data_IF_753432935838
#
_entry.id   IF_753432935838
#
_cell.length_a   1.000
_cell.length_b   1.000
_cell.length_c   1.000
_cell.angle_alpha   90.00
_cell.angle_beta   90.00
_cell.angle_gamma   90.00
#
_symmetry.space_group_name_H-M   'P 1'
#
loop_
_entity.id
_entity.type
_entity.pdbx_description
1 polymer ?
#
# COMPACT_ATOMS: atom_id res chain seq x y z
N UNK A 1 -50.82 -17.91 -46.12
CA UNK A 1 -49.36 -17.97 -46.09
C UNK A 1 -48.73 -17.16 -44.91
N UNK A 2 -48.67 -17.40 -43.58
CA UNK A 2 -47.84 -16.71 -42.79
C UNK A 2 -46.09 -17.08 -42.67
N UNK A 3 -45.27 -15.89 -42.62
CA UNK A 3 -44.08 -16.63 -42.61
C UNK A 3 -43.10 -16.76 -41.30
N UNK A 4 -42.59 -17.64 -41.39
CA UNK A 4 -42.11 -18.60 -39.71
C UNK A 4 -40.64 -17.70 -39.76
N UNK A 5 -40.79 -16.87 -38.44
CA UNK A 5 -39.36 -16.42 -37.88
C UNK A 5 -38.94 -17.66 -37.40
N UNK A 6 -37.43 -17.40 -38.30
CA UNK A 6 -36.35 -18.13 -37.60
C UNK A 6 -35.85 -17.74 -36.09
N UNK A 7 -36.35 -18.47 -35.26
CA UNK A 7 -35.21 -17.93 -33.59
C UNK A 7 -34.11 -18.90 -33.94
N UNK A 8 -33.05 -17.95 -34.33
CA UNK A 8 -31.88 -17.86 -34.14
C UNK A 8 -31.46 -18.67 -32.72
N UNK A 9 -31.14 -19.62 -32.38
CA UNK A 9 -30.74 -19.97 -30.89
C UNK A 9 -29.05 -19.57 -30.86
N UNK A 10 -28.83 -18.72 -29.38
CA UNK A 10 -27.53 -18.63 -29.14
C UNK A 10 -26.92 -19.43 -28.79
N UNK A 11 -25.53 -19.83 -29.54
CA UNK A 11 -25.03 -21.30 -29.62
C UNK A 11 -24.73 -20.82 -27.63
N UNK A 12 -24.90 -22.02 -27.04
CA UNK A 12 -23.89 -21.92 -25.42
C UNK A 12 -22.89 -22.48 -25.71
N UNK A 13 -22.08 -21.89 -25.15
CA UNK A 13 -20.05 -21.46 -25.39
C UNK A 13 -20.08 -21.16 -23.97
N UNK A 14 -20.73 -21.74 -22.92
CA UNK A 14 -20.58 -20.95 -21.85
C UNK A 14 -19.20 -22.25 -20.63
N UNK A 15 -19.37 -23.19 -21.82
CA UNK A 15 -18.14 -24.13 -21.50
C UNK A 15 -16.74 -24.73 -21.77
N UNK A 16 -16.14 -23.12 -22.21
CA UNK A 16 -14.91 -22.95 -22.64
C UNK A 16 -13.93 -22.53 -21.10
N UNK A 17 -14.30 -21.90 -19.81
CA UNK A 17 -13.90 -21.91 -19.30
C UNK A 17 -14.21 -22.42 -17.75
N UNK A 18 -13.43 -23.95 -18.09
CA UNK A 18 -13.64 -25.20 -17.02
C UNK A 18 -11.35 -24.60 -16.92
N UNK A 19 -11.27 -23.45 -15.52
CA UNK A 19 -10.22 -23.03 -15.57
C UNK A 19 -9.63 -25.04 -14.90
N UNK A 20 -8.93 -25.34 -14.82
CA UNK A 20 -8.46 -27.05 -14.37
C UNK A 20 -8.62 -26.98 -13.01
N UNK A 21 -8.90 -28.20 -12.53
CA UNK A 21 -8.83 -28.17 -10.96
C UNK A 21 -7.95 -27.95 -10.35
N UNK A 22 -7.51 -26.44 -9.91
CA UNK A 22 -6.43 -26.59 -9.06
C UNK A 22 -6.58 -27.61 -7.82
N UNK A 23 -5.46 -28.64 -7.92
CA UNK A 23 -5.56 -29.13 -6.10
C UNK A 23 -4.90 -28.37 -5.88
N UNK A 24 -5.62 -27.49 -4.99
CA UNK A 24 -5.22 -27.22 -3.64
C UNK A 24 -5.23 -28.01 -2.53
N UNK A 25 -4.12 -27.97 -1.71
CA UNK A 25 -3.95 -28.20 -0.23
C UNK A 25 -5.54 -27.55 0.39
N UNK A 26 -6.73 -28.16 0.83
CA UNK A 26 -7.26 -27.81 1.80
C UNK A 26 -7.79 -26.72 2.85
N UNK A 27 -7.95 -25.54 2.01
CA UNK A 27 -7.78 -24.38 2.90
C UNK A 27 -8.73 -24.17 4.16
N UNK A 28 -8.01 -23.82 4.92
CA UNK A 28 -8.31 -23.28 6.62
C UNK A 28 -8.82 -22.13 6.76
N UNK A 29 -10.01 -21.85 7.38
CA UNK A 29 -9.88 -20.60 7.43
C UNK A 29 -9.59 -20.25 9.09
N UNK A 30 -9.51 -20.81 9.61
CA UNK A 30 -8.49 -20.51 11.09
C UNK A 30 -7.53 -19.88 10.80
N UNK A 31 -6.80 -19.20 11.92
CA UNK A 31 -5.53 -18.44 12.02
C UNK A 31 -4.70 -19.43 12.37
N UNK A 32 -3.87 -19.18 11.58
CA UNK A 32 -2.62 -20.48 11.67
C UNK A 32 -2.51 -20.30 12.87
N UNK A 33 -1.63 -21.43 14.14
CA UNK A 33 -1.34 -21.22 15.44
C UNK A 33 -0.06 -20.35 15.45
N UNK A 34 1.04 -20.40 14.62
CA UNK A 34 2.07 -19.71 14.57
C UNK A 34 1.60 -17.91 14.52
N UNK A 35 0.95 -17.74 13.35
CA UNK A 35 0.58 -16.17 13.52
C UNK A 35 -0.75 -16.26 14.79
N UNK A 36 -1.36 -16.63 15.46
CA UNK A 36 -2.13 -16.39 16.31
C UNK A 36 -1.06 -15.93 17.62
N UNK A 37 0.14 -16.85 17.71
CA UNK A 37 1.07 -16.59 18.54
C UNK A 37 1.85 -15.41 18.35
N UNK A 38 2.06 -15.10 17.25
CA UNK A 38 2.93 -13.68 16.22
C UNK A 38 2.14 -12.70 17.06
N UNK A 39 0.20 -13.06 16.69
CA UNK A 39 -0.15 -11.37 16.98
C UNK A 39 -0.33 -11.36 18.17
N UNK A 40 -0.46 -12.71 19.79
CA UNK A 40 -0.26 -12.47 20.87
C UNK A 40 0.87 -11.86 21.27
N UNK A 41 1.73 -12.11 21.13
CA UNK A 41 3.47 -11.68 21.20
C UNK A 41 3.59 -10.05 20.74
N UNK A 42 2.60 -9.80 19.54
CA UNK A 42 2.43 -8.09 19.36
C UNK A 42 1.91 -8.02 20.20
N UNK A 43 0.89 -8.17 20.47
CA UNK A 43 0.19 -7.43 21.44
C UNK A 43 0.71 -7.07 22.83
N UNK A 44 1.56 -7.88 22.82
CA UNK A 44 2.53 -8.24 24.52
C UNK A 44 3.22 -7.01 24.36
N UNK A 45 4.00 -7.10 23.09
CA UNK A 45 5.27 -6.23 22.82
C UNK A 45 4.58 -4.22 22.75
N UNK A 46 3.13 -4.65 21.97
CA UNK A 46 2.49 -2.93 22.00
C UNK A 46 2.18 -2.57 23.29
N UNK A 47 2.28 -3.10 24.70
CA UNK A 47 1.54 -3.08 25.50
C UNK A 47 2.56 -2.92 26.63
N UNK A 48 4.09 -3.24 26.41
CA UNK A 48 5.18 -3.69 27.28
C UNK A 48 5.88 -2.42 26.53
N UNK A 49 6.48 -2.21 25.66
CA UNK A 49 7.54 -1.36 24.85
C UNK A 49 6.94 -0.10 24.01
N UNK A 50 6.02 0.11 23.54
CA UNK A 50 5.46 0.51 22.20
C UNK A 50 4.58 1.76 22.87
N UNK A 51 3.69 1.56 23.60
CA UNK A 51 3.13 2.44 24.94
C UNK A 51 3.94 3.29 25.61
N UNK A 52 4.54 2.65 26.34
CA UNK A 52 5.89 3.20 27.38
C UNK A 52 6.24 4.37 26.72
N UNK A 53 7.06 3.81 25.17
CA UNK A 53 7.77 5.40 24.82
C UNK A 53 6.25 6.22 24.28
N UNK A 54 5.47 5.91 23.73
CA UNK A 54 4.53 6.98 23.40
C UNK A 54 4.19 7.69 24.49
N UNK A 55 4.41 7.18 25.67
CA UNK A 55 3.84 7.76 26.55
C UNK A 55 5.28 8.83 27.47
N UNK A 56 6.20 8.41 26.78
CA UNK A 56 7.50 9.03 27.33
C UNK A 56 7.56 10.37 27.23
N UNK A 57 7.43 11.54 28.06
CA UNK A 57 7.79 13.14 27.74
C UNK A 57 6.64 13.50 27.03
N UNK A 58 6.21 14.31 26.19
CA UNK A 58 5.20 14.84 25.60
C UNK A 58 4.72 13.67 24.36
N UNK A 59 5.38 12.49 24.08
CA UNK A 59 5.57 11.71 22.50
C UNK A 59 3.73 11.85 22.33
N UNK A 60 3.01 11.79 23.06
CA UNK A 60 1.47 11.68 22.85
C UNK A 60 0.71 12.68 22.08
N UNK A 61 1.73 13.76 22.39
CA UNK A 61 1.68 15.52 21.32
C UNK A 61 1.27 14.65 19.61
N UNK A 62 1.70 13.49 19.26
CA UNK A 62 2.02 13.24 18.34
C UNK A 62 0.70 12.06 17.66
N UNK A 63 0.13 11.95 18.22
CA UNK A 63 -0.83 11.39 18.20
C UNK A 63 -2.60 11.92 18.99
N UNK A 64 -2.07 13.41 18.71
CA UNK A 64 -3.38 14.00 19.34
C UNK A 64 -3.38 14.65 18.70
N UNK A 65 -4.64 14.68 17.46
CA UNK A 65 -5.00 15.10 16.29
C UNK A 65 -5.76 16.79 16.59
N UNK A 66 -5.84 17.49 17.65
CA UNK A 66 -5.71 18.50 18.09
C UNK A 66 -4.45 19.29 17.71
N UNK A 67 -3.11 18.39 18.17
CA UNK A 67 -2.14 19.14 17.69
C UNK A 67 -1.61 18.81 16.06
N UNK A 68 -1.76 19.57 15.31
CA UNK A 68 -1.93 19.66 14.00
C UNK A 68 -0.47 19.29 13.46
N UNK A 69 0.77 20.45 14.34
CA UNK A 69 1.72 20.71 14.00
C UNK A 69 2.64 19.50 14.40
N UNK A 70 2.00 18.90 15.53
CA UNK A 70 3.19 18.60 16.12
C UNK A 70 4.31 17.56 15.18
N UNK A 71 3.56 16.98 13.98
CA UNK A 71 4.63 16.14 13.10
C UNK A 71 4.96 17.03 12.47
N UNK A 72 4.45 17.70 11.49
CA UNK A 72 4.62 18.39 10.55
C UNK A 72 5.74 19.82 10.65
N UNK A 73 6.64 20.02 9.85
CA UNK A 73 7.59 20.96 9.97
C UNK A 73 7.16 22.37 9.07
N UNK A 74 6.43 22.92 9.11
CA UNK A 74 5.39 24.17 7.99
C UNK A 74 6.76 24.77 7.99
N UNK A 75 8.18 25.54 8.51
CA UNK A 75 8.68 26.18 7.86
C UNK A 75 10.23 25.51 7.11
N UNK A 76 10.17 23.87 7.12
CA UNK A 76 10.78 22.95 6.05
C UNK A 76 9.79 22.80 4.57
N UNK A 77 9.19 23.40 4.25
CA UNK A 77 7.97 22.65 3.25
C UNK A 77 6.96 21.79 3.85
N UNK A 78 5.88 21.47 4.76
CA UNK A 78 5.31 20.36 5.53
C UNK A 78 6.16 19.25 5.45
N UNK A 79 7.31 19.47 5.20
CA UNK A 79 8.16 18.10 5.66
C UNK A 79 8.08 17.02 7.26
N UNK A 80 8.35 16.06 8.17
CA UNK A 80 7.91 15.83 9.26
C UNK A 80 8.76 16.52 9.64
N UNK A 81 8.72 16.85 11.10
CA UNK A 81 9.81 17.53 12.07
C UNK A 81 10.65 16.31 12.60
N UNK A 82 11.66 16.53 13.03
CA UNK A 82 12.87 15.56 13.29
C UNK A 82 12.64 15.05 14.50
N UNK A 83 11.76 15.15 15.93
CA UNK A 83 11.69 14.63 16.63
C UNK A 83 10.65 13.59 16.48
N UNK A 84 9.30 13.80 15.44
CA UNK A 84 8.60 12.87 15.40
C UNK A 84 9.21 11.37 14.45
N UNK A 85 10.62 12.02 13.27
CA UNK A 85 11.63 11.09 12.79
C UNK A 85 11.88 9.91 13.94
N UNK A 86 12.18 10.78 14.58
CA UNK A 86 13.32 10.19 15.52
C UNK A 86 12.67 9.09 16.59
N UNK A 87 11.48 9.57 16.41
CA UNK A 87 10.45 8.46 17.51
C UNK A 87 10.18 7.44 16.70
N UNK A 88 9.91 7.84 15.61
CA UNK A 88 9.73 6.45 13.88
C UNK A 88 10.81 5.78 14.39
N UNK A 89 12.07 6.29 14.12
CA UNK A 89 13.27 5.19 13.76
C UNK A 89 13.19 4.55 15.33
N UNK A 90 13.47 4.99 16.72
CA UNK A 90 12.87 4.37 17.99
C UNK A 90 12.41 3.21 17.81
N UNK A 91 11.30 3.04 17.60
CA UNK A 91 10.23 2.49 17.30
C UNK A 91 10.29 1.26 16.31
N UNK A 92 10.97 1.16 15.32
CA UNK A 92 11.55 0.60 14.37
C UNK A 92 12.75 0.03 15.14
N UNK A 93 13.78 0.38 15.99
CA UNK A 93 14.96 -0.14 16.31
C UNK A 93 14.50 -1.17 17.18
N UNK A 94 13.30 -1.31 18.25
CA UNK A 94 12.70 -1.68 18.91
C UNK A 94 12.38 -3.29 18.67
N UNK A 95 11.51 -2.40 17.29
CA UNK A 95 10.71 -4.02 16.54
C UNK A 95 11.85 -4.45 16.49
N UNK A 96 12.85 -4.54 15.78
CA UNK A 96 13.99 -5.20 15.17
C UNK A 96 14.93 -5.77 15.99
N UNK A 97 14.98 -5.48 17.16
CA UNK A 97 15.45 -5.92 18.24
C UNK A 97 14.80 -7.13 18.92
N UNK A 98 13.49 -7.03 18.66
CA UNK A 98 12.40 -7.88 19.07
C UNK A 98 11.99 -9.04 18.25
N UNK A 99 12.47 -8.73 16.93
CA UNK A 99 12.56 -9.68 15.61
C UNK A 99 11.52 -9.66 14.67
N UNK A 100 10.47 -8.38 15.02
CA UNK A 100 9.24 -7.95 14.61
C UNK A 100 9.67 -7.29 13.19
N UNK A 101 10.30 -6.23 12.94
CA UNK A 101 10.21 -5.25 12.03
C UNK A 101 10.45 -6.08 10.89
N UNK A 102 11.82 -7.17 10.73
CA UNK A 102 11.69 -7.74 9.67
C UNK A 102 11.17 -9.41 9.22
N UNK A 103 10.39 -9.40 9.99
CA UNK A 103 9.29 -10.64 10.08
C UNK A 103 8.98 -11.47 9.38
N UNK A 104 8.46 -10.70 7.63
CA UNK A 104 8.16 -11.24 6.62
C UNK A 104 9.72 -11.45 5.82
N UNK A 105 10.19 -11.10 5.88
CA UNK A 105 11.11 -11.44 4.77
C UNK A 105 12.19 -12.69 5.37
N UNK A 106 12.65 -12.76 3.77
CA UNK A 106 13.97 -14.56 4.24
C UNK A 106 14.80 -14.43 5.20
N UNK A 107 15.11 -15.72 5.57
CA UNK A 107 15.46 -15.89 7.06
C UNK A 107 16.99 -15.26 6.91
N UNK A 108 18.02 -15.54 5.43
CA UNK A 108 18.87 -14.89 5.09
C UNK A 108 19.30 -13.13 5.36
N UNK A 109 18.07 -12.83 5.52
CA UNK A 109 17.79 -11.11 5.58
C UNK A 109 17.32 -10.74 7.27
N UNK A 110 17.37 -11.60 8.46
CA UNK A 110 17.10 -11.98 9.52
C UNK A 110 15.65 -11.66 9.67
N UNK A 111 14.96 -12.23 8.62
CA UNK A 111 13.12 -12.44 8.41
C UNK A 111 13.18 -13.24 9.48
N UNK A 112 11.54 -14.24 9.54
CA UNK A 112 11.23 -15.27 9.54
C UNK A 112 10.06 -16.02 8.51
N UNK A 113 10.39 -15.61 7.00
CA UNK A 113 9.73 -15.91 6.02
C UNK A 113 8.40 -15.49 5.98
N UNK A 114 8.04 -15.03 6.45
CA UNK A 114 6.73 -14.62 6.69
C UNK A 114 5.50 -14.88 5.83
N UNK A 115 4.59 -15.38 6.23
CA UNK A 115 3.43 -15.66 4.40
C UNK A 115 2.75 -14.38 4.37
N UNK A 116 2.50 -14.15 3.15
CA UNK A 116 1.17 -13.18 2.32
C UNK A 116 -0.11 -13.28 3.26
N UNK A 117 -0.45 -14.09 3.49
CA UNK A 117 -1.97 -14.69 4.41
C UNK A 117 -1.27 -14.19 5.82
N UNK A 118 -0.36 -14.56 6.21
CA UNK A 118 0.09 -13.91 7.97
C UNK A 118 0.37 -12.42 7.76
N UNK A 119 0.85 -11.67 6.63
CA UNK A 119 1.20 -10.51 6.62
C UNK A 119 -0.01 -9.73 6.36
N UNK A 120 -1.11 -10.25 5.60
CA UNK A 120 -2.39 -9.53 5.68
C UNK A 120 -3.48 -9.71 7.16
N UNK A 121 -3.19 -10.80 7.69
CA UNK A 121 -3.83 -11.01 9.22
C UNK A 121 -2.91 -10.03 10.00
N UNK A 122 -1.76 -9.76 9.87
CA UNK A 122 -0.86 -8.81 11.14
C UNK A 122 -1.30 -7.68 10.53
N UNK A 123 -1.50 -7.25 9.44
CA UNK A 123 -2.06 -5.92 9.04
C UNK A 123 -3.08 -5.61 9.68
N UNK A 124 -4.09 -6.10 9.37
CA UNK A 124 -5.77 -6.00 9.52
C UNK A 124 -5.85 -5.74 11.24
N UNK A 125 -5.10 -7.15 11.93
CA UNK A 125 -4.97 -6.64 13.57
C UNK A 125 -4.38 -5.54 13.80
N UNK A 126 -3.28 -5.19 13.63
CA UNK A 126 -2.67 -3.93 13.91
C UNK A 126 -3.77 -2.16 13.73
N UNK A 127 -3.73 -2.51 12.28
CA UNK A 127 -4.97 -1.35 12.38
C UNK A 127 -6.71 -1.23 12.95
N UNK A 128 -6.72 -2.25 13.21
CA UNK A 128 -7.87 -2.43 14.36
C UNK A 128 -7.71 -2.07 15.54
N UNK A 129 -6.57 -2.22 16.28
CA UNK A 129 -6.03 -1.42 17.39
C UNK A 129 -6.59 -0.02 17.48
N UNK A 130 -6.24 0.54 16.38
CA UNK A 130 -6.91 1.92 16.09
C UNK A 130 -5.22 2.94 15.68
N UNK A 131 -5.61 4.38 16.08
CA UNK A 131 -4.18 4.76 15.71
C UNK A 131 -2.92 4.86 17.01
N UNK A 132 -1.56 4.77 16.98
CA UNK A 132 -0.76 4.90 17.70
C UNK A 132 0.54 4.79 17.27
N UNK A 133 1.63 4.72 18.04
CA UNK A 133 3.57 4.29 17.36
C UNK A 133 3.09 3.04 16.68
N UNK A 134 2.67 1.93 17.38
CA UNK A 134 2.60 0.14 16.51
C UNK A 134 2.30 0.35 15.44
N UNK A 135 1.70 1.42 14.58
CA UNK A 135 1.17 1.52 13.37
C UNK A 135 0.79 2.77 12.86
N UNK A 136 2.01 3.64 12.33
CA UNK A 136 1.20 4.25 11.94
C UNK A 136 1.02 4.78 10.74
N UNK A 137 -0.25 4.82 10.62
CA UNK A 137 -1.12 5.15 9.24
C UNK A 137 -0.66 6.17 8.44
N UNK A 138 -0.03 7.07 8.59
CA UNK A 138 0.42 8.21 7.87
C UNK A 138 1.94 7.84 6.73
N UNK A 139 2.59 7.60 7.49
CA UNK A 139 3.68 7.02 6.58
C UNK A 139 3.96 5.27 6.70
N UNK A 140 2.91 4.61 6.78
CA UNK A 140 2.99 2.86 6.54
C UNK A 140 4.18 2.45 7.16
N UNK A 141 4.46 3.06 8.65
CA UNK A 141 5.22 2.86 9.25
C UNK A 141 4.63 1.85 10.41
N UNK A 142 5.13 0.85 10.40
CA UNK A 142 4.80 -0.02 12.20
C UNK A 142 6.10 -1.14 12.71
N UNK A 143 5.52 -1.40 13.67
CA UNK A 143 6.29 -2.40 13.84
C UNK A 143 6.30 -3.81 13.70
N UNK A 144 5.72 -4.31 12.36
CA UNK A 144 6.37 -4.95 11.43
C UNK A 144 5.76 -4.21 10.09
N UNK A 145 7.51 -4.42 9.44
CA UNK A 145 7.94 -3.31 8.28
C UNK A 145 7.74 -3.57 7.03
N UNK A 146 7.05 -2.95 6.38
CA UNK A 146 7.65 -3.21 5.18
C UNK A 146 8.81 -2.79 4.13
N UNK A 147 9.09 -3.30 3.13
CA UNK A 147 10.41 -3.74 2.34
C UNK A 147 10.29 -4.28 1.05
N UNK A 148 9.13 -3.17 0.30
CA UNK A 148 9.54 -3.53 -0.87
C UNK A 148 10.46 -3.13 -2.14
N UNK A 149 11.08 -1.90 -1.81
CA UNK A 149 12.51 -2.18 -2.35
C UNK A 149 13.45 -3.10 -2.35
N UNK A 150 13.62 -3.71 -0.87
CA UNK A 150 14.47 -4.76 -0.53
C UNK A 150 14.28 -6.20 -1.34
N UNK A 151 12.89 -6.43 -1.47
CA UNK A 151 12.40 -7.66 -2.34
C UNK A 151 12.31 -7.13 -3.71
N UNK A 152 12.17 -6.11 -4.19
CA UNK A 152 12.61 -5.61 -5.61
C UNK A 152 14.18 -6.15 -6.12
N UNK A 153 15.31 -5.32 -5.33
CA UNK A 153 16.24 -5.48 -5.35
C UNK A 153 16.00 -7.20 -5.04
N UNK A 154 16.01 -7.98 -4.54
CA UNK A 154 16.08 -9.33 -3.97
C UNK A 154 15.45 -10.35 -5.37
N UNK A 155 14.82 -9.40 -6.19
CA UNK A 155 14.08 -10.21 -7.28
C UNK A 155 14.80 -10.14 -8.60
N UNK A 156 15.24 -8.59 -8.51
CA UNK A 156 15.54 -8.11 -9.92
C UNK A 156 17.06 -7.85 -9.79
N UNK A 157 17.88 -7.64 -9.00
CA UNK A 157 18.90 -7.17 -8.91
C UNK A 157 20.06 -8.61 -9.40
N UNK A 158 21.55 -8.32 -9.80
CA UNK A 158 22.27 -9.10 -9.86
C UNK A 158 22.74 -9.36 -8.57
N UNK A 159 23.42 -10.62 -8.86
CA UNK A 159 23.84 -11.01 -7.79
C UNK A 159 24.95 -9.96 -6.89
N UNK A 160 25.64 -8.91 -7.73
CA UNK A 160 26.45 -8.03 -7.37
C UNK A 160 25.86 -6.66 -6.59
N UNK A 161 24.75 -6.50 -6.94
CA UNK A 161 23.62 -5.29 -6.73
C UNK A 161 22.86 -6.42 -5.34
N UNK A 162 22.74 -7.16 -5.31
CA UNK A 162 21.88 -7.34 -4.11
C UNK A 162 22.75 -7.67 -2.75
N UNK A 163 23.91 -8.47 -3.22
CA UNK A 163 25.38 -8.23 -2.44
C UNK A 163 25.97 -6.67 -1.49
N UNK A 164 25.42 -6.04 -2.70
CA UNK A 164 25.99 -4.08 -1.80
C UNK A 164 24.57 -3.87 -1.47
N UNK A 165 23.65 -3.71 -1.97
CA UNK A 165 22.44 -2.77 -1.89
C UNK A 165 21.67 -3.58 -0.84
N UNK A 166 21.42 -5.08 -0.24
CA UNK A 166 20.67 -5.41 0.75
C UNK A 166 20.73 -4.85 2.09
N UNK A 167 22.22 -5.51 2.26
CA UNK A 167 22.65 -5.38 3.36
C UNK A 167 22.70 -3.97 3.95
N UNK A 168 23.05 -2.70 2.99
CA UNK A 168 22.94 -1.34 3.51
C UNK A 168 21.16 -0.82 3.83
N UNK A 169 20.15 -1.37 2.85
CA UNK A 169 18.76 -1.07 2.82
C UNK A 169 18.53 -1.20 4.15
N UNK A 170 18.54 -2.91 4.50
CA UNK A 170 18.09 -3.44 5.54
C UNK A 170 18.97 -2.70 6.99
N UNK A 171 20.05 -1.94 7.39
CA UNK A 171 20.62 -1.08 8.36
C UNK A 171 20.43 0.42 7.84
N UNK A 172 19.47 0.47 6.90
CA UNK A 172 19.09 1.92 6.84
C UNK A 172 20.00 2.96 6.42
N UNK A 173 21.54 2.57 5.53
CA UNK A 173 22.40 3.49 5.24
C UNK A 173 22.27 3.50 3.59
N UNK A 174 20.79 2.27 2.99
CA UNK A 174 20.65 3.21 1.87
C UNK A 174 19.30 2.82 2.03
N UNK A 175 18.83 4.10 1.61
CA UNK A 175 17.12 4.47 1.64
C UNK A 175 16.62 4.95 -0.07
N UNK A 176 15.97 4.43 -0.26
CA UNK A 176 15.64 4.36 -1.71
C UNK A 176 14.18 4.45 -2.24
N UNK A 177 13.85 5.88 -3.31
CA UNK A 177 12.76 6.23 -3.06
C UNK A 177 12.05 5.77 -4.37
N UNK A 178 10.62 6.17 -4.97
CA UNK A 178 9.70 5.58 -5.73
C UNK A 178 9.31 6.46 -6.80
N UNK A 179 10.39 6.72 -8.25
CA UNK A 179 10.19 7.12 -9.55
C UNK A 179 9.25 6.97 -10.67
N UNK A 180 8.18 6.33 -10.04
CA UNK A 180 7.75 6.36 -11.58
C UNK A 180 6.68 7.11 -12.29
N UNK A 181 5.82 7.49 -11.39
CA UNK A 181 4.52 8.57 -11.94
C UNK A 181 4.85 10.00 -12.40
N UNK A 182 4.70 10.89 -13.49
CA UNK A 182 4.76 11.82 -14.19
C UNK A 182 3.88 12.95 -13.80
N UNK A 183 3.88 13.87 -14.41
CA UNK A 183 2.69 14.84 -13.79
C UNK A 183 1.64 15.05 -14.75
N UNK A 184 1.91 14.30 -16.04
CA UNK A 184 0.30 13.79 -17.17
C UNK A 184 0.59 13.08 -17.01
N UNK A 185 0.95 11.89 -16.62
CA UNK A 185 1.03 10.00 -16.70
C UNK A 185 0.88 9.19 -15.12
N UNK A 186 -0.19 9.50 -14.82
CA UNK A 186 -0.56 8.91 -13.49
C UNK A 186 -0.86 7.14 -13.73
N UNK A 187 -1.97 7.05 -14.04
CA UNK A 187 -3.02 5.74 -14.32
C UNK A 187 -2.05 5.31 -15.24
N UNK A 188 -1.66 5.77 -16.62
CA UNK A 188 -1.11 4.75 -17.31
C UNK A 188 0.46 5.20 -17.74
N UNK A 189 1.20 4.69 -16.95
CA UNK A 189 2.70 4.31 -17.10
C UNK A 189 3.05 4.53 -18.26
N UNK A 190 2.56 3.71 -19.19
CA UNK A 190 3.06 3.67 -20.29
C UNK A 190 3.15 5.08 -21.39
N UNK A 191 2.97 5.76 -21.19
CA UNK A 191 2.97 7.14 -22.21
C UNK A 191 3.84 8.01 -21.40
N UNK A 192 4.99 7.58 -20.37
CA UNK A 192 6.01 7.63 -20.01
C UNK A 192 7.04 8.90 -20.87
N UNK A 193 7.00 10.02 -20.66
CA UNK A 193 7.51 11.22 -21.37
C UNK A 193 9.40 11.28 -20.77
N UNK A 194 9.45 11.02 -19.70
CA UNK A 194 10.92 10.43 -19.31
C UNK A 194 11.53 9.61 -19.95
N UNK A 195 13.14 10.29 -20.51
CA UNK A 195 13.47 9.45 -21.19
C UNK A 195 14.90 9.04 -20.83
N UNK A 196 15.38 8.07 -20.96
CA UNK A 196 17.23 7.31 -20.92
C UNK A 196 17.64 7.23 -22.09
N UNK A 197 18.76 8.41 -22.62
CA UNK A 197 19.33 8.09 -24.03
C UNK A 197 21.23 7.62 -23.66
N UNK A 198 21.21 6.05 -24.10
CA UNK A 198 22.46 5.98 -23.97
C UNK A 198 23.47 6.50 -24.63
N UNK A 199 24.88 6.89 -23.62
CA UNK A 199 26.25 7.64 -23.96
C UNK A 199 27.20 6.53 -23.82
N UNK A 200 27.41 5.57 -24.46
CA UNK A 200 29.22 4.42 -23.93
C UNK A 200 28.26 3.86 -23.19
N UNK A 201 28.98 3.92 -21.66
CA UNK A 201 28.23 2.94 -20.56
C UNK A 201 27.56 3.76 -19.53
N UNK A 202 26.86 4.66 -19.71
CA UNK A 202 26.31 5.74 -19.39
C UNK A 202 25.26 6.14 -19.98
N UNK A 203 23.92 6.13 -19.49
CA UNK A 203 22.46 7.36 -19.68
C UNK A 203 22.72 8.26 -18.98
N UNK A 204 21.49 8.95 -19.65
CA UNK A 204 21.35 10.37 -19.76
C UNK A 204 19.57 10.45 -19.51
N UNK A 205 19.71 11.03 -18.44
CA UNK A 205 18.18 10.88 -18.33
C UNK A 205 17.64 12.28 -18.04
N UNK A 206 16.82 12.73 -18.63
CA UNK A 206 15.56 13.72 -18.78
C UNK A 206 14.39 13.81 -18.40
N UNK A 207 13.77 14.25 -17.35
CA UNK A 207 12.34 14.32 -17.25
C UNK A 207 11.84 15.11 -15.97
N UNK A 208 10.63 14.57 -15.51
CA UNK A 208 9.86 15.07 -14.41
C UNK A 208 9.31 13.67 -13.75
N UNK A 209 9.37 13.31 -12.47
CA UNK A 209 8.81 12.35 -11.40
C UNK A 209 7.93 13.12 -10.57
N UNK A 210 6.65 12.89 -10.31
CA UNK A 210 5.85 13.15 -9.46
C UNK A 210 5.26 11.73 -8.31
N UNK A 211 5.14 12.20 -7.00
CA UNK A 211 4.90 11.50 -5.81
C UNK A 211 5.94 10.80 -5.22
N UNK A 212 6.93 11.12 -5.64
CA UNK A 212 8.95 10.24 -5.63
C UNK A 212 8.44 9.94 -3.82
N UNK A 213 8.58 9.19 -3.04
CA UNK A 213 7.56 8.98 -1.74
C UNK A 213 9.50 8.99 -0.99
N UNK A 214 9.32 9.99 0.36
CA UNK A 214 10.57 9.27 0.96
C UNK A 214 12.24 10.28 1.08
N UNK A 215 11.69 10.94 -0.43
CA UNK A 215 12.64 11.84 -0.88
C UNK A 215 13.63 12.67 -0.08
N UNK A 216 13.12 13.12 1.37
CA UNK A 216 13.69 13.81 2.19
C UNK A 216 14.01 13.58 3.31
N UNK A 217 14.49 12.12 2.81
CA UNK A 217 16.06 11.95 3.68
C UNK A 217 16.47 10.27 2.84
N UNK A 218 16.01 10.38 1.54
CA UNK A 218 16.48 9.40 0.37
C UNK A 218 17.81 9.40 0.39
N UNK A 219 18.53 8.63 0.00
CA UNK A 219 20.05 8.67 -1.03
C UNK A 219 20.01 8.25 -2.05
N UNK A 220 18.81 7.37 -2.31
CA UNK A 220 18.61 7.43 -4.26
C UNK A 220 17.28 7.09 -4.24
N UNK A 221 16.83 6.88 -5.49
CA UNK A 221 15.64 7.27 -6.18
C UNK A 221 15.99 6.02 -7.52
N UNK A 222 14.50 4.92 -7.72
CA UNK A 222 13.94 4.44 -8.47
C UNK A 222 13.52 5.16 -9.64
N UNK A 223 14.42 5.34 -10.64
CA UNK A 223 13.21 6.19 -11.81
C UNK A 223 13.09 5.30 -13.06
N UNK A 224 12.22 5.28 -13.35
CA UNK A 224 11.87 4.84 -14.26
C UNK A 224 11.49 5.77 -15.65
N UNK A 225 12.18 5.52 -16.71
CA UNK A 225 12.53 6.23 -17.83
C UNK A 225 12.73 5.22 -19.19
N UNK A 226 12.01 6.06 -20.53
CA UNK A 226 11.76 5.01 -21.69
C UNK A 226 13.55 5.18 -22.14
N UNK A 227 13.57 3.63 -22.33
CA UNK A 227 14.83 3.89 -23.20
C UNK A 227 14.90 3.14 -24.47
N UNK A 228 13.85 2.66 -24.66
CA UNK A 228 13.08 2.48 -26.32
C UNK A 228 12.04 2.51 -26.42
N UNK A 229 11.04 2.20 -27.98
CA UNK A 229 9.92 1.96 -28.22
C UNK A 229 8.92 3.26 -28.51
N UNK A 230 7.62 3.17 -28.33
CA UNK A 230 7.17 4.42 -28.29
C UNK A 230 6.29 4.37 -27.20
N UNK A 231 5.67 6.01 -27.39
CA UNK A 231 4.49 6.41 -25.95
C UNK A 231 3.75 5.10 -25.96
N UNK A 232 2.67 4.56 -25.01
CA UNK A 232 2.01 3.50 -24.99
C UNK A 232 2.29 2.27 -25.12
N UNK A 233 3.37 1.67 -25.27
CA UNK A 233 3.92 1.07 -25.23
C UNK A 233 4.79 0.20 -23.57
N UNK A 234 4.50 -0.76 -23.38
CA UNK A 234 4.72 -1.04 -21.74
C UNK A 234 6.02 -1.59 -21.57
N UNK A 235 6.55 -1.93 -22.58
CA UNK A 235 8.02 -2.39 -22.99
C UNK A 235 9.01 -0.97 -23.27
N UNK A 236 10.00 -1.17 -23.21
CA UNK A 236 11.18 0.15 -23.70
C UNK A 236 11.24 1.09 -22.19
N UNK A 237 10.51 0.63 -21.28
CA UNK A 237 10.71 1.48 -19.79
C UNK A 237 11.85 0.35 -18.90
N UNK A 238 12.97 1.66 -18.64
CA UNK A 238 14.05 0.94 -17.65
C UNK A 238 13.77 1.85 -16.70
N UNK A 239 13.94 0.94 -15.21
CA UNK A 239 13.89 0.97 -14.20
C UNK A 239 16.01 1.31 -13.57
N UNK A 240 16.15 2.58 -13.19
CA UNK A 240 17.68 2.86 -12.59
C UNK A 240 17.33 3.02 -11.48
N UNK A 241 19.02 2.72 -10.55
CA UNK A 241 19.38 3.36 -9.30
C UNK A 241 19.48 4.26 -9.68
N UNK A 242 19.14 5.77 -8.79
CA UNK A 242 19.88 7.11 -9.33
C UNK A 242 20.13 7.64 -7.95
N UNK A 243 21.37 8.35 -7.18
CA UNK A 243 21.86 8.86 -6.22
C UNK A 243 21.00 10.39 -6.56
N UNK A 244 20.49 11.05 -5.34
CA UNK A 244 19.77 12.05 -5.17
C UNK A 244 20.78 13.39 -5.24
N UNK A 245 22.11 13.04 -4.65
CA UNK A 245 22.59 13.82 -5.32
C UNK A 245 23.46 13.94 -6.65
N UNK A 246 22.89 13.06 -7.43
CA UNK A 246 23.72 12.93 -8.68
C UNK A 246 23.48 14.44 -9.27
N UNK A 247 24.14 15.64 -10.41
CA UNK A 247 24.32 16.44 -11.13
C UNK A 247 23.10 16.55 -12.13
N UNK A 248 22.22 17.44 -12.02
CA UNK A 248 20.75 17.22 -12.51
C UNK A 248 19.47 17.11 -11.76
N UNK A 249 20.04 16.25 -10.98
CA UNK A 249 18.34 15.36 -10.20
C UNK A 249 17.87 16.89 -9.13
N UNK A 250 16.99 17.48 -9.25
CA UNK A 250 16.52 18.12 -8.67
C UNK A 250 15.07 17.86 -8.18
N UNK A 251 15.00 18.10 -6.21
CA UNK A 251 13.89 18.03 -5.74
C UNK A 251 13.24 19.38 -5.73
N UNK A 252 12.13 19.62 -6.70
CA UNK A 252 11.86 20.91 -6.91
C UNK A 252 10.60 21.62 -5.87
N UNK A 253 9.56 20.77 -5.29
CA UNK A 253 8.74 21.07 -3.81
C UNK A 253 8.30 19.08 -3.91
N UNK A 254 8.11 19.46 -1.91
CA UNK A 254 7.33 18.54 -1.29
C UNK A 254 5.56 19.14 -1.33
N UNK A 255 4.89 17.60 -1.92
CA UNK A 255 3.50 17.93 -2.33
C UNK A 255 2.87 17.74 -1.06
N UNK A 256 2.08 19.33 -0.94
CA UNK A 256 1.27 19.64 0.47
C UNK A 256 -0.18 18.51 -0.34
N UNK A 257 -0.50 17.88 0.42
CA UNK A 257 -1.54 16.53 0.31
C UNK A 257 -2.47 16.87 1.98
N UNK A 258 -3.55 16.24 1.10
CA UNK A 258 -4.71 15.56 2.36
C UNK A 258 -4.06 15.49 3.55
N UNK A 259 -3.17 14.53 3.83
CA UNK A 259 -2.85 14.20 5.03
C UNK A 259 -1.38 14.84 5.04
N UNK A 260 -1.20 15.13 6.32
CA UNK A 260 0.29 16.18 6.41
C UNK A 260 0.86 15.19 7.58
N UNK A 261 2.27 14.93 7.81
CA UNK A 261 3.73 15.94 7.04
C UNK A 261 3.47 15.22 5.38
N UNK A 262 4.23 15.64 4.63
CA UNK A 262 4.38 15.11 3.38
C UNK A 262 5.55 14.23 3.24
N UNK A 263 5.90 13.10 2.83
CA UNK A 263 7.11 12.95 2.09
C UNK A 263 7.68 12.55 0.88
N UNK A 264 6.25 13.19 0.21
CA UNK A 264 6.06 13.03 -1.65
C UNK A 264 6.59 14.00 -2.24
N UNK A 265 7.54 14.06 -3.13
CA UNK A 265 8.54 15.07 -4.28
C UNK A 265 8.10 15.20 -5.15
N UNK A 266 7.59 16.68 -6.33
CA UNK A 266 8.57 16.57 -7.37
C UNK A 266 9.71 16.72 -7.60
N UNK A 267 10.08 15.25 -9.01
CA UNK A 267 11.48 15.76 -9.19
C UNK A 267 11.40 16.47 -10.71
N UNK A 268 12.68 17.06 -11.04
CA UNK A 268 13.15 17.09 -12.09
C UNK A 268 14.67 16.54 -12.49
N UNK A 269 14.38 16.26 -13.77
CA UNK A 269 16.18 15.42 -13.90
C UNK A 269 16.00 16.27 -15.21
N UNK A 270 17.76 16.44 -15.88
CA UNK A 270 17.95 17.45 -16.39
C UNK A 270 19.42 16.87 -16.86
N UNK A 271 19.75 15.66 -17.55
CA UNK A 271 20.75 15.24 -17.98
C UNK A 271 21.84 14.73 -16.95
N UNK A 272 20.78 14.20 -16.17
CA UNK A 272 21.14 12.86 -15.07
C UNK A 272 22.20 12.31 -15.61
N UNK A 273 23.13 11.79 -15.25
CA UNK A 273 23.89 10.51 -15.60
C UNK A 273 24.10 9.58 -14.71
N UNK A 274 24.15 8.26 -15.28
CA UNK A 274 24.02 7.18 -14.06
C UNK A 274 24.65 5.62 -14.82
N UNK A 275 25.41 4.82 -14.50
CA UNK A 275 26.26 4.11 -14.94
C UNK A 275 24.97 3.08 -15.51
N UNK A 276 25.24 1.90 -16.67
CA UNK A 276 24.90 0.51 -17.30
C UNK A 276 24.67 -0.42 -15.87
N UNK A 277 25.55 -0.18 -14.91
CA UNK A 277 25.45 -0.59 -13.57
C UNK A 277 24.19 -0.79 -12.89
N UNK A 278 24.17 0.35 -13.24
CA UNK A 278 22.61 0.66 -12.10
C UNK A 278 21.18 0.71 -12.20
N UNK A 279 21.33 -0.13 -13.56
CA UNK A 279 19.84 -0.48 -13.83
C UNK A 279 19.82 -1.71 -13.17
N UNK A 280 18.45 -1.68 -12.31
CA UNK A 280 17.70 -2.47 -11.91
C UNK A 280 17.08 -3.53 -12.40
N UNK A 281 17.48 -4.70 -12.28
CA UNK A 281 16.59 -6.03 -13.69
C UNK A 281 17.14 -5.77 -15.28
N UNK A 282 16.17 -5.96 -16.21
CA UNK A 282 16.75 -5.92 -17.29
C UNK A 282 16.60 -4.37 -18.19
N UNK A 283 16.93 -4.40 -19.05
CA UNK A 283 16.67 -3.16 -19.98
C UNK A 283 15.45 -3.09 -20.85
N UNK A 284 14.60 -1.92 -20.90
CA UNK A 284 13.16 -2.19 -21.26
C UNK A 284 11.73 -2.94 -20.63
N UNK A 285 12.35 -3.66 -19.22
CA UNK A 285 10.99 -4.31 -18.67
C UNK A 285 10.82 -3.45 -17.08
N UNK A 286 11.47 -2.45 -17.21
CA UNK A 286 11.12 -1.52 -15.96
C UNK A 286 9.80 -1.93 -15.05
N UNK A 287 8.84 -1.54 -15.87
CA UNK A 287 7.23 -1.91 -15.76
C UNK A 287 6.86 -3.08 -15.15
N UNK A 288 7.79 -4.09 -15.33
CA UNK A 288 7.54 -5.54 -14.96
C UNK A 288 8.40 -5.54 -13.56
N UNK A 289 9.86 -4.41 -12.97
CA UNK A 289 10.31 -4.53 -12.13
C UNK A 289 9.21 -3.89 -10.91
N UNK A 290 8.31 -2.70 -11.16
CA UNK A 290 7.42 -2.04 -10.33
C UNK A 290 5.86 -3.03 -10.24
N UNK A 291 5.67 -4.08 -10.71
CA UNK A 291 4.72 -4.25 -10.49
C UNK A 291 4.22 -5.52 -9.09
N UNK A 292 5.81 -5.97 -9.27
CA UNK A 292 6.27 -7.29 -7.54
C UNK A 292 5.93 -5.57 -6.48
N UNK A 293 6.52 -4.40 -6.46
CA UNK A 293 5.99 -3.40 -5.58
C UNK A 293 4.81 -3.46 -5.18
N UNK A 294 3.69 -3.30 -6.10
CA UNK A 294 2.65 -2.87 -6.37
C UNK A 294 1.29 -3.88 -5.73
N UNK A 295 1.82 -5.22 -6.09
CA UNK A 295 1.01 -6.30 -5.47
C UNK A 295 1.24 -6.78 -4.10
N UNK A 296 2.47 -6.14 -3.78
CA UNK A 296 2.09 -6.78 -2.34
C UNK A 296 1.96 -5.38 -1.43
N UNK A 297 2.01 -4.55 -1.91
CA UNK A 297 1.27 -3.07 -1.29
C UNK A 297 -0.26 -3.27 -1.23
N UNK A 298 -0.46 -3.62 -2.03
CA UNK A 298 -2.41 -3.54 -2.26
C UNK A 298 -3.01 -4.29 -1.48
N UNK A 299 -2.55 -5.93 -1.22
CA UNK A 299 -2.43 -6.68 -0.35
C UNK A 299 -2.56 -6.59 1.33
N UNK A 300 -1.38 -5.46 1.53
CA UNK A 300 -1.12 -4.82 3.01
C UNK A 300 -1.90 -3.65 3.11
N UNK A 301 -2.15 -3.03 2.16
CA UNK A 301 -3.15 -1.34 2.16
C UNK A 301 -4.73 -2.01 1.95
N UNK A 302 -4.96 -3.19 1.49
CA UNK A 302 -6.55 -3.54 1.72
C UNK A 302 -6.74 -4.05 3.01
N UNK A 303 -5.72 -4.47 3.19
CA UNK A 303 -5.75 -5.26 4.86
C UNK A 303 -5.86 -4.45 5.94
N UNK A 304 -4.72 -3.56 6.44
CA UNK A 304 -4.83 -2.57 6.82
C UNK A 304 -6.12 -1.65 6.52
N UNK A 305 -6.79 -1.09 5.31
CA UNK A 305 -7.47 -0.75 5.34
C UNK A 305 -9.57 -1.69 6.28
N UNK A 306 -9.60 -3.09 5.95
CA UNK A 306 -10.36 -3.96 6.74
C UNK A 306 -10.02 -3.37 8.12
N UNK A 307 -9.04 -3.57 8.77
CA UNK A 307 -8.79 -3.32 10.32
C UNK A 307 -8.92 -1.97 10.92
N UNK A 308 -8.72 -1.00 9.75
CA UNK A 308 -8.79 0.67 10.43
C UNK A 308 -10.90 1.16 10.01
N UNK A 309 -11.37 0.31 9.38
CA UNK A 309 -12.81 0.42 8.79
C UNK A 309 -13.78 -0.16 9.97
N UNK A 310 -13.10 -1.50 10.63
CA UNK A 310 -13.65 -1.94 11.72
C UNK A 310 -13.11 -1.60 12.64
N UNK A 311 -12.24 -0.74 13.74
CA UNK A 311 -12.18 0.05 14.22
C UNK A 311 -12.89 1.29 14.74
N UNK A 312 -13.26 2.25 13.32
CA UNK A 312 -14.39 2.81 12.82
C UNK A 312 -15.84 2.14 13.34
N UNK A 313 -16.09 1.08 12.79
CA UNK A 313 -17.37 0.71 13.27
C UNK A 313 -17.21 0.11 14.93
N UNK A 314 -16.01 -0.17 15.41
CA UNK A 314 -16.23 -1.16 16.91
C UNK A 314 -16.45 0.77 17.89
N UNK A 315 -15.98 1.50 17.72
CA UNK A 315 -15.91 3.04 18.23
C UNK A 315 -17.50 3.63 18.10
N UNK A 316 -17.74 3.70 17.12
CA UNK A 316 -19.06 3.77 16.88
C UNK A 316 -20.24 3.47 17.63
N UNK A 317 -19.96 1.95 17.54
CA UNK A 317 -20.68 0.98 18.40
C UNK A 317 -20.96 1.04 19.77
N UNK A 318 -19.34 1.24 20.12
CA UNK A 318 -19.39 1.64 21.41
C UNK A 318 -20.11 3.26 22.11
N UNK A 319 -20.12 4.46 21.13
CA UNK A 319 -20.82 5.43 21.42
C UNK A 319 -22.07 5.32 21.11
N UNK A 320 -22.27 4.73 20.74
CA UNK A 320 -24.19 4.59 20.34
C UNK A 320 -24.82 3.97 21.09
N UNK A 321 -23.92 2.32 21.68
CA UNK A 321 -24.42 2.05 22.73
C UNK A 321 -25.06 2.81 24.05
N UNK A 322 -23.66 3.59 24.89
CA UNK A 322 -23.82 4.48 25.67
C UNK A 322 -24.67 5.62 25.66
N UNK A 323 -24.62 6.19 24.59
CA UNK A 323 -25.86 7.61 24.12
C UNK A 323 -27.03 7.28 24.12
N UNK A 324 -27.57 8.05 25.13
CA UNK A 324 -28.97 8.42 25.12
C UNK A 324 -29.63 9.22 24.58
N UNK A 325 -31.07 8.86 23.48
CA UNK A 325 -31.68 10.49 22.55
C UNK A 325 -32.86 10.02 22.99
N UNK A 326 -33.68 10.96 23.03
CA UNK A 326 -35.28 10.51 23.46
C UNK A 326 -35.67 9.53 24.31
N UNK A 327 -34.79 9.31 25.39
CA UNK A 327 -35.07 8.46 26.45
C UNK A 327 -34.44 6.87 26.02
N UNK A 328 -33.77 6.58 25.27
CA UNK A 328 -33.32 5.21 24.95
C UNK A 328 -32.00 5.47 23.89
N UNK A 329 -31.19 4.44 24.12
CA UNK A 329 -29.71 4.16 23.68
C UNK A 329 -30.15 4.78 22.21
N UNK A 330 -28.97 5.54 21.85
CA UNK A 330 -29.26 5.47 20.44
C UNK A 330 -28.66 4.32 19.48
N UNK A 331 -28.28 3.57 19.70
CA UNK A 331 -27.89 1.85 18.83
C UNK A 331 -29.42 1.58 19.42
N UNK A 332 -30.23 1.99 19.86
CA UNK A 332 -31.97 1.38 19.36
C UNK A 332 -32.35 1.58 18.29
N UNK A 333 -32.08 2.98 17.42
CA UNK A 333 -32.47 2.87 16.18
C UNK A 333 -32.19 2.44 14.63
N UNK A 334 -33.29 1.84 13.94
CA UNK A 334 -32.24 1.19 12.82
C UNK A 334 -31.81 1.80 11.95
N UNK A 335 -31.91 3.29 12.05
CA UNK A 335 -31.47 4.39 10.72
C UNK A 335 -29.70 4.15 11.74
N UNK A 336 -29.00 4.05 12.62
CA UNK A 336 -28.11 3.67 13.15
C UNK A 336 -27.47 2.17 13.03
N UNK A 337 -28.16 1.32 13.34
CA UNK A 337 -27.92 -0.20 13.49
C UNK A 337 -27.26 -0.92 12.12
N UNK A 338 -28.31 -0.01 10.86
CA UNK A 338 -28.56 -0.81 9.87
C UNK A 338 -27.19 -0.46 8.91
N UNK A 339 -26.89 0.40 8.46
CA UNK A 339 -25.47 1.01 7.75
C UNK A 339 -24.16 0.28 8.57
N UNK A 340 -24.52 0.26 9.74
CA UNK A 340 -23.27 -0.54 10.98
C UNK A 340 -22.95 -1.68 10.45
N UNK A 341 -24.36 -2.61 10.51
CA UNK A 341 -24.37 -3.89 10.20
C UNK A 341 -24.01 -4.24 9.08
N UNK A 342 -24.55 -3.34 7.84
CA UNK A 342 -24.03 -3.57 6.49
C UNK A 342 -22.49 -3.39 6.28
N UNK A 343 -21.90 -2.54 6.54
CA UNK A 343 -20.41 -2.37 6.47
C UNK A 343 -19.76 -3.34 7.30
N UNK A 344 -20.25 -3.85 8.56
CA UNK A 344 -19.57 -5.11 9.12
C UNK A 344 -19.57 -6.34 8.07
N UNK A 345 -20.99 -6.27 7.56
CA UNK A 345 -20.88 -7.53 6.72
C UNK A 345 -20.56 -7.23 5.27
N UNK A 346 -19.41 -6.48 5.18
CA UNK A 346 -19.24 -6.18 3.82
C UNK A 346 -17.45 -6.42 4.32
N UNK A 347 -16.93 -5.97 5.48
CA UNK A 347 -15.99 -6.32 6.20
C UNK A 347 -15.38 -7.73 6.35
N UNK A 348 -16.39 -8.90 6.44
CA UNK A 348 -16.09 -10.46 6.33
C UNK A 348 -16.01 -10.43 5.23
N UNK A 349 -16.87 -9.73 4.07
CA UNK A 349 -16.57 -10.60 2.73
C UNK A 349 -15.21 -9.67 2.26
N UNK A 350 -14.84 -8.84 2.50
CA UNK A 350 -13.66 -8.37 2.27
C UNK A 350 -12.39 -9.40 2.58
N UNK A 351 -12.60 -9.16 3.98
CA UNK A 351 -11.39 -10.26 4.70
C UNK A 351 -11.21 -11.38 3.81
N UNK A 352 -12.26 -12.06 4.10
CA UNK A 352 -12.50 -13.66 3.13
C UNK A 352 -11.43 -13.46 2.04
N UNK A 353 -11.72 -12.48 0.98
CA UNK A 353 -11.45 -12.54 -0.20
C UNK A 353 -9.55 -11.60 -0.34
N UNK A 354 -9.37 -11.29 1.07
CA UNK A 354 -8.17 -10.56 1.18
C UNK A 354 -7.14 -12.04 1.27
N UNK A 355 -8.15 -13.08 2.53
CA UNK A 355 -7.07 -14.38 3.24
C UNK A 355 -7.16 -15.27 1.95
N UNK A 356 -8.23 -15.21 1.23
CA UNK A 356 -8.15 -16.40 -0.15
C UNK A 356 -7.38 -15.86 -1.18
N UNK A 357 -6.78 -14.52 -1.27
CA UNK A 357 -5.83 -13.94 -2.36
C UNK A 357 -4.64 -14.44 -1.85
N UNK A 358 -4.15 -13.61 -0.78
CA UNK A 358 -3.00 -13.91 -0.18
C UNK A 358 -2.44 -15.34 -0.27
N UNK A 359 -3.09 -16.41 -0.02
CA UNK A 359 -2.97 -17.64 0.59
C UNK A 359 -2.76 -18.11 -1.07
N UNK A 360 -3.30 -17.43 -1.98
CA UNK A 360 -3.01 -18.19 -3.34
C UNK A 360 -1.67 -17.31 -3.90
N UNK A 361 -1.13 -16.56 -3.39
CA UNK A 361 -0.01 -15.66 -3.24
C UNK A 361 0.82 -16.65 -2.87
N UNK A 362 1.08 -17.20 -1.35
CA UNK A 362 1.64 -18.21 -0.95
C UNK A 362 1.86 -19.46 -1.19
N UNK A 363 0.42 -19.85 -2.73
CA UNK A 363 0.53 -21.17 -3.38
C UNK A 363 1.93 -20.70 -4.25
N UNK A 364 2.14 -20.08 -4.68
CA UNK A 364 3.19 -19.63 -5.57
C UNK A 364 1.95 -19.40 -6.94
N UNK A 365 1.16 -19.18 -7.39
CA UNK A 365 -0.21 -18.73 -8.39
C UNK A 365 0.24 -17.96 -9.12
N UNK A 366 0.86 -17.81 -10.23
CA UNK A 366 1.63 -16.35 -11.26
C UNK A 366 0.48 -15.72 -11.25
N UNK A 367 1.22 -14.07 -10.57
CA UNK A 367 0.72 -13.10 -10.69
C UNK A 367 0.07 -12.21 -11.62
N UNK A 368 -0.02 -13.06 -12.82
CA UNK A 368 -0.56 -12.02 -13.68
C UNK A 368 -2.17 -13.23 -13.28
N UNK A 369 -2.59 -14.26 -13.39
CA UNK A 369 -2.92 -14.90 -13.33
C UNK A 369 -4.18 -14.40 -12.08
N UNK A 370 -3.24 -13.94 -10.59
CA UNK A 370 -4.39 -13.30 -9.23
C UNK A 370 -4.98 -11.79 -9.20
N UNK A 371 -4.11 -11.23 -10.95
CA UNK A 371 -4.12 -9.65 -10.53
C UNK A 371 -5.51 -9.00 -10.66
N UNK A 372 -6.42 -9.52 -10.71
CA UNK A 372 -8.10 -9.18 -10.95
C UNK A 372 -8.37 -9.59 -9.64
N UNK A 373 -7.87 -10.08 -8.27
CA UNK A 373 -8.34 -10.77 -7.27
C UNK A 373 -7.38 -9.65 -6.37
N UNK A 374 -6.14 -9.79 -6.36
CA UNK A 374 -5.46 -8.50 -5.87
C UNK A 374 -5.45 -7.24 -5.74
N UNK A 375 -6.67 -6.70 -7.43
CA UNK A 375 -7.18 -5.41 -7.67
C UNK A 375 -8.37 -5.26 -7.11
N UNK A 376 -9.63 -6.71 -6.91
CA UNK A 376 -10.87 -6.34 -6.14
C UNK A 376 -10.35 -6.74 -4.49
N UNK A 377 -9.39 -6.80 -4.13
CA UNK A 377 -8.99 -7.01 -2.62
C UNK A 377 -8.81 -5.05 -2.14
N UNK A 378 -7.78 -4.77 -3.34
CA UNK A 378 -7.51 -3.43 -2.67
C UNK A 378 -8.44 -2.15 -2.86
N UNK A 379 -9.05 -2.46 -4.20
CA UNK A 379 -10.10 -1.12 -4.45
C UNK A 379 -11.36 -1.16 -3.07
N UNK A 380 -11.64 -2.37 -3.10
CA UNK A 380 -12.88 -2.78 -1.80
C UNK A 380 -12.39 -2.42 -0.52
N UNK A 381 -11.26 -2.72 -0.07
CA UNK A 381 -11.30 -2.50 0.81
C UNK A 381 -10.67 -1.36 1.75
N UNK A 382 -9.76 -0.22 0.62
CA UNK A 382 -9.77 0.79 0.51
C UNK A 382 -11.43 1.72 0.22
N UNK A 383 -12.09 1.46 -0.72
CA UNK A 383 -13.64 1.98 -0.41
C UNK A 383 -14.51 1.95 1.18
N UNK A 384 -14.71 0.82 1.23
CA UNK A 384 -14.97 0.21 2.70
C UNK A 384 -14.10 0.75 3.82
N UNK A 385 -13.20 0.91 4.16
CA UNK A 385 -12.50 1.67 5.07
C UNK A 385 -13.14 3.50 4.74
N UNK A 386 -13.14 4.01 3.87
CA UNK A 386 -13.74 5.29 3.82
C UNK A 386 -15.19 5.36 4.19
N UNK A 387 -15.90 4.48 3.48
CA UNK A 387 -17.01 4.43 4.07
C UNK A 387 -17.80 4.31 5.26
N UNK A 388 -16.74 3.41 5.89
CA UNK A 388 -16.88 3.19 7.86
C UNK A 388 -16.42 4.40 8.38
N UNK A 389 -15.61 5.07 7.73
CA UNK A 389 -15.04 6.28 8.57
C UNK A 389 -16.39 7.62 8.50
N UNK A 390 -16.58 7.56 7.45
CA UNK A 390 -17.62 8.95 7.16
C UNK A 390 -19.34 7.68 7.94
N UNK A 391 -19.24 6.79 7.98
CA UNK A 391 -20.55 6.00 8.85
C UNK A 391 -20.70 6.27 10.29
N UNK A 392 -19.13 5.92 10.59
CA UNK A 392 -18.88 6.16 12.26
C UNK A 392 -18.89 7.79 12.41
N UNK A 393 -18.80 8.30 11.31
CA UNK A 393 -18.64 9.97 12.19
C UNK A 393 -20.07 10.54 12.02
N UNK A 394 -21.03 10.29 11.50
CA UNK A 394 -22.15 10.54 10.97
C UNK A 394 -22.51 9.88 12.00
N UNK A 395 -22.69 8.45 12.59
CA UNK A 395 -23.51 7.81 13.57
C UNK A 395 -23.14 8.37 15.09
N UNK A 396 -21.97 9.22 15.43
CA UNK A 396 -21.70 10.03 16.41
C UNK A 396 -22.17 10.90 16.67
N UNK A 397 -22.47 11.74 15.10
CA UNK A 397 -23.23 13.25 15.46
C UNK A 397 -21.90 14.27 15.30
N UNK A 398 -22.35 15.02 16.36
CA UNK A 398 -21.38 16.20 16.42
C UNK A 398 -20.01 15.80 17.02
N UNK A 399 -19.76 14.85 17.88
CA UNK A 399 -18.77 14.10 19.03
C UNK A 399 -18.01 13.66 17.45
N UNK A 400 -18.70 12.86 16.89
CA UNK A 400 -17.97 11.76 16.02
C UNK A 400 -17.24 13.13 14.76
N UNK A 401 -17.56 14.64 14.71
CA UNK A 401 -17.07 15.55 13.90
C UNK A 401 -15.44 16.07 14.79
N UNK A 402 -15.78 15.61 15.75
CA UNK A 402 -14.77 16.29 16.44
C UNK A 402 -13.15 15.50 16.72
N UNK A 403 -12.42 15.94 16.41
CA UNK A 403 -11.03 15.63 16.33
C UNK A 403 -10.15 14.66 17.60
N UNK A 404 -11.16 13.99 18.65
CA UNK A 404 -11.03 13.60 19.37
C UNK A 404 -11.26 12.51 19.00
N UNK A 405 -12.29 11.84 18.46
CA UNK A 405 -12.40 10.92 17.42
C UNK A 405 -11.20 10.73 16.17
N UNK A 406 -11.38 9.01 16.25
CA UNK A 406 -10.11 8.58 15.40
C UNK A 406 -10.56 9.04 13.75
N UNK A 407 -11.84 8.61 13.74
CA UNK A 407 -12.92 9.14 11.96
C UNK A 407 -12.07 10.01 10.68
N UNK A 408 -11.52 11.02 11.29
CA UNK A 408 -11.09 12.20 10.22
C UNK A 408 -9.99 11.50 9.70
N UNK A 409 -8.89 11.24 10.89
CA UNK A 409 -7.44 10.95 10.21
C UNK A 409 -7.57 9.47 9.64
N UNK A 410 -8.70 9.31 9.66
CA UNK A 410 -8.09 7.62 9.67
C UNK A 410 -9.29 7.61 8.10
N UNK A 411 -9.98 8.08 7.88
CA UNK A 411 -10.94 8.78 6.56
C UNK A 411 -9.78 9.54 5.51
N UNK A 412 -8.84 10.13 6.11
CA UNK A 412 -7.68 11.11 5.67
C UNK A 412 -6.85 10.63 4.84
N UNK A 413 -6.24 9.46 5.83
CA UNK A 413 -5.25 8.46 5.43
C UNK A 413 -5.38 7.78 4.20
N UNK A 414 -6.52 6.60 4.82
CA UNK A 414 -7.12 5.60 3.66
C UNK A 414 -7.50 6.22 2.57
N UNK A 415 -8.17 7.39 2.10
CA UNK A 415 -8.49 7.87 1.83
C UNK A 415 -7.68 8.27 0.26
N UNK A 416 -6.28 8.45 0.21
CA UNK A 416 -5.32 8.02 -0.75
C UNK A 416 -5.07 6.44 -1.15
N UNK A 417 -5.44 6.00 -0.42
CA UNK A 417 -5.15 4.32 -1.16
C UNK A 417 -6.72 3.94 -2.05
N UNK A 418 -7.22 5.16 -1.94
CA UNK A 418 -8.42 5.10 -3.45
C UNK A 418 -7.32 5.07 -4.23
N UNK A 419 -6.35 5.90 -4.57
CA UNK A 419 -5.55 6.48 -5.65
C UNK A 419 -4.49 6.17 -6.05
N UNK A 420 -3.68 5.39 -5.08
CA UNK A 420 -2.08 5.28 -4.72
C UNK A 420 -2.31 3.89 -5.61
N UNK A 421 -0.92 3.51 -5.87
CA UNK A 421 -0.92 2.03 -6.46
C UNK A 421 -2.31 1.65 -7.43
N UNK A 422 -2.51 2.68 -8.03
CA UNK A 422 -3.08 2.68 -9.13
C UNK A 422 -5.16 3.18 -8.81
N UNK A 423 -5.32 4.00 -9.59
CA UNK A 423 -6.73 4.43 -8.65
C UNK A 423 -7.59 3.05 -8.92
N UNK A 424 -8.39 3.55 -8.17
CA UNK A 424 -9.67 2.53 -8.00
C UNK A 424 -10.28 1.98 -9.18
N UNK A 425 -10.81 3.19 -10.52
CA UNK A 425 -10.90 2.87 -11.77
C UNK A 425 -9.92 1.65 -12.90
N UNK A 426 -8.77 2.10 -12.60
CA UNK A 426 -7.78 1.36 -13.35
C UNK A 426 -7.72 -0.49 -12.36
N UNK A 427 -8.04 0.02 -11.18
CA UNK A 427 -8.41 -1.73 -10.64
C UNK A 427 -9.46 -2.31 -10.96
N UNK A 428 -10.75 -2.09 -10.99
CA UNK A 428 -12.24 -1.81 -11.67
C UNK A 428 -11.40 -2.36 -13.07
N UNK A 429 -10.75 -1.68 -13.97
CA UNK A 429 -10.85 -2.16 -14.88
C UNK A 429 -9.48 -3.08 -15.41
N UNK A 430 -9.09 -3.53 -14.72
CA UNK A 430 -8.59 -4.99 -14.37
C UNK A 430 -9.31 -6.16 -14.22
N UNK A 431 -10.34 -6.01 -13.26
CA UNK A 431 -11.02 -6.80 -13.45
C UNK A 431 -12.13 -7.39 -14.09
N UNK A 432 -12.54 -6.08 -15.15
CA UNK A 432 -13.63 -5.90 -16.27
C UNK A 432 -12.26 -6.73 -17.08
N UNK A 433 -11.53 -6.50 -17.45
CA UNK A 433 -10.68 -6.83 -18.50
C UNK A 433 -10.46 -8.38 -18.19
N UNK A 434 -10.36 -9.08 -17.15
CA UNK A 434 -10.49 -10.38 -16.78
C UNK A 434 -11.56 -10.38 -17.07
N UNK A 435 -12.86 -10.08 -16.81
CA UNK A 435 -13.97 -10.81 -16.47
C UNK A 435 -14.50 -10.80 -18.28
N UNK A 436 -14.37 -9.70 -18.74
CA UNK A 436 -15.28 -9.49 -20.30
C UNK A 436 -13.52 -9.99 -21.49
N UNK A 437 -12.53 -10.99 -21.03
CA UNK A 437 -11.45 -11.09 -21.88
C UNK A 437 -10.68 -10.27 -22.40
N UNK A 438 -10.99 -9.17 -22.33
CA UNK A 438 -9.82 -8.01 -22.84
C UNK A 438 -8.31 -8.00 -22.04
N UNK A 439 -8.30 -8.73 -21.21
CA UNK A 439 -6.53 -9.23 -20.51
C UNK A 439 -5.51 -10.21 -21.76
N UNK A 440 -4.63 -9.23 -21.94
CA UNK A 440 -3.49 -10.25 -22.62
C UNK A 440 -4.37 -10.06 -23.80
N UNK A 441 -4.91 -8.98 -24.63
CA UNK A 441 -5.24 -8.68 -26.36
C UNK A 441 -4.24 -7.89 -26.32
N UNK A 442 -3.32 -8.09 -27.10
CA UNK A 442 -2.31 -6.88 -27.73
C UNK A 442 -3.18 -6.63 -28.77
N UNK A 443 -3.22 -5.04 -28.76
CA UNK A 443 -4.18 -4.10 -29.82
C UNK A 443 -3.46 -4.70 -30.72
N UNK A 444 -4.23 -4.91 -31.50
CA UNK A 444 -3.73 -5.55 -33.19
C UNK A 444 -3.79 -4.05 -34.17
#
# INVERSE_FOLDING_TARGET
MTPRSHIVRPDNNWQRHASRPYTFASMDFAIPTDIQNLLDDLDQFIDDVIKPIEQEDDNVRFFDHRREDSRTDWERDGLPNAEWESLLRRMRDEADSAGFLRWHLPERFGGRNGSNLGMAIVREHLARKGLGLHNDLQNENSIIGNFPTVLMMERFGSPEQQEYWIPKMLEGGARIGFGLTEPLHGSDATWMETTAVKDGDEWVINGEKYWNTGLHHATHDYIFARTSGNPGEGHGITCFIVPVDTPGFAVEEFMWTFNMPTDHAHVRLTDVRVHNADILGEEGRGLQTAQLFVHENRIRQAASSVGAGLHCIDVAVDYVNSRTTFGKPLSQNQAIQFPLAELYTEAEMIRALIWKTAWEMDQGVDHMEITDRVAMCNYRGNRFCCDAADRAMQSCGGVGYGRRMPFEHIYRHHRRYRITEGAEEIQIRKVAGKLFGYAGRAKG
#
